data_IF_371648402272
#
_entry.id   IF_371648402272
#
_cell.length_a   1.000
_cell.length_b   1.000
_cell.length_c   1.000
_cell.angle_alpha   90.00
_cell.angle_beta   90.00
_cell.angle_gamma   90.00
#
_symmetry.space_group_name_H-M   'P 1'
#
loop_
_entity.id
_entity.type
_entity.pdbx_description
1 polymer ?
#
# COMPACT_ATOMS: atom_id res chain seq x y z
N UNK A 1 -10.54 4.99 -13.93
CA UNK A 1 -10.86 4.78 -11.95
C UNK A 1 -10.50 3.94 -11.22
N UNK A 2 -9.79 2.92 -11.94
CA UNK A 2 -8.62 2.29 -11.45
C UNK A 2 -7.34 3.26 -10.32
N UNK A 3 -6.84 3.51 -11.29
CA UNK A 3 -5.64 3.96 -9.99
C UNK A 3 -5.45 5.13 -8.87
N UNK A 4 -6.81 5.37 -8.95
CA UNK A 4 -7.23 6.41 -7.38
C UNK A 4 -7.72 5.28 -6.72
N UNK A 5 -8.07 4.39 -6.97
CA UNK A 5 -8.95 3.32 -6.32
C UNK A 5 -7.58 2.44 -5.85
N UNK A 6 -6.76 1.86 -6.16
CA UNK A 6 -5.43 1.33 -5.76
C UNK A 6 -4.93 2.20 -5.07
N UNK A 7 -3.95 3.64 -4.94
CA UNK A 7 -4.19 4.62 -4.75
C UNK A 7 -4.27 5.03 -2.67
N UNK A 8 -6.13 4.52 -3.05
CA UNK A 8 -6.75 5.11 -2.38
C UNK A 8 -6.79 3.67 -0.66
N UNK A 9 -6.91 2.59 -1.39
CA UNK A 9 -7.15 0.87 -0.84
C UNK A 9 -5.05 0.87 -0.50
N UNK A 10 -4.35 1.10 -1.08
CA UNK A 10 -3.08 1.22 -0.71
C UNK A 10 -3.07 2.22 0.55
N UNK A 11 -2.98 3.69 0.44
CA UNK A 11 -2.88 4.31 1.51
C UNK A 11 -3.23 3.70 2.86
N UNK A 12 -4.82 3.68 2.76
CA UNK A 12 -5.43 2.70 3.90
C UNK A 12 -4.62 1.61 4.40
N UNK A 13 -4.39 0.73 3.38
CA UNK A 13 -3.56 -0.59 4.29
C UNK A 13 -2.09 -0.07 4.84
N UNK A 14 -1.20 0.68 4.51
CA UNK A 14 0.26 0.90 5.16
C UNK A 14 -0.59 1.90 6.12
N UNK A 15 -1.05 2.99 6.45
CA UNK A 15 -1.53 3.54 7.29
C UNK A 15 -2.04 2.09 8.58
N UNK A 16 -2.63 1.64 8.06
CA UNK A 16 -3.75 0.49 8.85
C UNK A 16 -2.35 -0.68 9.83
N UNK A 17 -1.04 -0.82 8.36
CA UNK A 17 0.26 -1.97 9.12
C UNK A 17 1.00 -1.07 10.31
N UNK A 18 0.51 0.38 10.61
CA UNK A 18 0.97 1.01 12.27
C UNK A 18 0.39 0.88 12.84
N UNK A 19 -0.65 0.68 13.09
CA UNK A 19 -1.48 -0.11 14.35
C UNK A 19 -2.08 -1.34 14.63
N UNK A 20 -1.76 -2.31 12.81
CA UNK A 20 -2.04 -3.49 13.19
C UNK A 20 -0.67 -4.35 12.18
N UNK A 21 0.48 -4.76 12.79
CA UNK A 21 1.37 -5.26 12.24
C UNK A 21 1.05 -6.69 11.51
N UNK A 22 -0.40 -7.50 11.53
CA UNK A 22 -0.97 -8.02 10.51
C UNK A 22 -1.43 -7.39 9.31
N UNK A 23 -1.71 -6.40 9.08
CA UNK A 23 -2.69 -5.63 8.08
C UNK A 23 -2.25 -6.50 6.69
N UNK A 24 -0.91 -6.55 6.35
CA UNK A 24 -0.43 -6.59 5.05
C UNK A 24 -1.03 -8.33 4.74
N UNK A 25 -1.02 -9.04 5.92
CA UNK A 25 -0.62 -10.57 5.97
C UNK A 25 -2.53 -11.19 5.66
N UNK A 26 -3.31 -9.77 6.62
CA UNK A 26 -5.04 -10.22 6.66
C UNK A 26 -5.58 -9.69 5.22
N UNK A 27 -4.82 -8.81 4.23
CA UNK A 27 -4.98 -8.39 3.03
C UNK A 27 -4.53 -9.57 1.99
N UNK A 28 -3.40 -10.02 2.15
CA UNK A 28 -2.90 -11.84 1.70
C UNK A 28 -3.73 -12.59 1.58
N UNK A 29 -4.58 -12.81 2.64
CA UNK A 29 -5.81 -13.64 2.90
C UNK A 29 -7.35 -13.74 2.82
N UNK A 30 -7.48 -12.25 2.40
CA UNK A 30 -8.77 -11.85 1.69
C UNK A 30 -8.54 -11.69 0.31
N UNK A 31 -7.07 -12.00 -0.18
CA UNK A 31 -6.35 -11.95 -1.72
C UNK A 31 -7.32 -10.47 -2.12
N UNK A 32 -6.69 -9.29 -1.74
CA UNK A 32 -7.02 -8.15 -1.58
C UNK A 32 -5.69 -7.63 -2.62
N UNK A 33 -6.22 -7.75 -3.67
CA UNK A 33 -5.14 -7.02 -4.49
C UNK A 33 -4.75 -5.73 -5.04
N UNK A 34 -5.95 -5.35 -4.44
CA UNK A 34 -6.04 -3.75 -4.83
C UNK A 34 -5.35 -2.87 -4.03
N UNK A 35 -5.59 -3.44 -2.36
CA UNK A 35 -4.67 -2.59 -1.37
C UNK A 35 -3.44 -3.22 -1.46
N UNK A 36 -3.00 -4.59 -1.73
CA UNK A 36 -2.11 -4.75 -2.00
C UNK A 36 -0.86 -4.04 -3.08
N UNK A 37 -1.54 -4.49 -4.18
CA UNK A 37 -0.88 -3.37 -5.15
C UNK A 37 -0.50 -1.71 -4.56
N UNK A 38 -1.41 -1.29 -4.03
CA UNK A 38 -1.30 0.35 -4.16
C UNK A 38 -0.21 0.84 -2.63
N UNK A 39 -0.49 -0.08 -2.21
CA UNK A 39 0.37 -0.58 -0.57
C UNK A 39 2.07 -0.33 -0.87
N UNK A 40 2.13 -1.88 -2.25
CA UNK A 40 3.45 -1.68 -2.72
C UNK A 40 3.88 -0.47 -3.48
N UNK A 41 3.29 0.11 -4.37
CA UNK A 41 3.05 1.42 -5.33
C UNK A 41 3.87 2.03 -4.11
N UNK A 42 3.32 2.64 -3.62
CA UNK A 42 3.37 3.64 -2.33
C UNK A 42 4.68 2.90 -1.51
N UNK A 43 4.84 1.85 -1.07
CA UNK A 43 6.20 2.07 -0.07
C UNK A 43 7.15 1.64 -1.42
N UNK A 44 7.30 1.51 -2.36
CA UNK A 44 8.05 1.32 -3.35
C UNK A 44 8.61 2.40 -3.83
N UNK A 45 7.82 3.50 -4.37
CA UNK A 45 7.91 5.27 -4.62
C UNK A 45 8.29 6.05 -3.61
N UNK A 46 7.79 5.88 -2.39
CA UNK A 46 7.69 6.71 -1.02
C UNK A 46 6.66 7.63 -1.04
N UNK A 47 6.25 7.82 -0.02
CA UNK A 47 5.20 9.11 -0.03
C UNK A 47 6.02 10.58 -0.59
N UNK A 48 5.02 11.25 -1.38
CA UNK A 48 5.55 12.32 -2.17
C UNK A 48 6.16 13.68 -1.00
N UNK A 49 7.09 14.16 -1.28
CA UNK A 49 8.02 14.67 0.08
C UNK A 49 7.03 16.34 0.04
N UNK A 50 6.79 17.05 -1.20
CA UNK A 50 5.62 17.82 -0.80
C UNK A 50 4.49 17.96 -0.18
N UNK A 51 4.15 16.55 0.01
CA UNK A 51 2.84 15.98 1.11
C UNK A 51 3.64 16.37 2.56
N UNK A 52 4.71 16.51 3.18
CA UNK A 52 5.06 16.90 4.10
C UNK A 52 4.72 18.44 4.78
N UNK A 53 4.75 19.03 3.54
CA UNK A 53 4.19 20.73 3.46
C UNK A 53 2.62 20.82 4.16
N UNK A 54 1.54 20.08 3.41
CA UNK A 54 0.37 20.42 3.19
C UNK A 54 0.01 19.44 4.71
N UNK A 55 -0.03 17.99 4.21
CA UNK A 55 -0.05 17.32 5.42
C UNK A 55 0.90 16.16 6.11
N UNK A 56 1.57 16.81 6.83
CA UNK A 56 3.23 16.28 7.72
C UNK A 56 2.66 15.35 8.73
N UNK A 57 1.00 15.17 8.61
CA UNK A 57 0.49 13.76 9.84
C UNK A 57 0.37 12.59 8.81
N UNK A 58 -0.47 12.73 7.56
CA UNK A 58 -0.40 11.71 6.80
C UNK A 58 0.65 11.43 5.88
N UNK A 59 2.08 12.20 5.68
CA UNK A 59 3.72 12.04 5.25
C UNK A 59 4.18 11.26 5.69
N UNK A 60 4.26 11.31 7.41
CA UNK A 60 4.56 10.20 8.53
C UNK A 60 4.46 9.13 8.51
N UNK A 61 2.72 9.02 8.91
CA UNK A 61 1.94 7.51 8.78
C UNK A 61 2.20 6.84 7.58
N UNK A 62 2.37 7.15 6.18
CA UNK A 62 2.66 6.64 4.87
C UNK A 62 3.98 6.12 4.77
N UNK A 63 5.19 6.99 5.43
CA UNK A 63 6.62 6.83 5.38
C UNK A 63 7.10 5.58 6.77
N UNK A 64 6.52 5.85 7.78
CA UNK A 64 6.31 4.84 8.92
C UNK A 64 5.90 3.05 8.26
N UNK A 65 4.66 3.51 7.56
CA UNK A 65 3.96 1.94 6.99
C UNK A 65 5.29 1.38 5.92
N UNK A 66 5.53 2.28 5.15
CA UNK A 66 6.19 2.07 4.30
C UNK A 66 7.92 1.14 4.66
N UNK A 67 8.53 1.70 5.75
CA UNK A 67 9.23 1.40 6.24
C UNK A 67 8.99 -0.27 7.28
N UNK A 68 8.05 0.03 7.74
CA UNK A 68 6.96 -1.72 8.28
C UNK A 68 7.04 -2.48 7.45
N UNK A 69 6.55 -1.93 6.02
CA UNK A 69 6.39 -2.84 4.57
C UNK A 69 7.73 -3.85 4.65
N UNK A 70 8.82 -3.27 4.46
CA UNK A 70 9.95 -3.98 4.21
C UNK A 70 10.78 -4.53 5.09
N UNK A 71 10.56 -3.95 6.36
CA UNK A 71 11.49 -4.26 8.21
C UNK A 71 10.74 -5.75 7.62
N UNK A 72 9.51 -6.00 7.62
CA UNK A 72 8.30 -6.95 7.78
C UNK A 72 8.56 -8.06 6.07
N UNK A 73 9.35 -7.53 4.99
CA UNK A 73 9.73 -8.78 4.56
C UNK A 73 9.08 -8.80 3.23
N UNK A 74 7.61 -7.69 3.14
CA UNK A 74 7.03 -7.59 2.36
C UNK A 74 7.37 -7.63 1.14
N UNK A 75 8.72 -6.90 0.86
CA UNK A 75 9.55 -6.77 -0.89
C UNK A 75 9.50 -8.08 -1.35
N UNK A 76 9.46 -9.03 -0.84
CA UNK A 76 8.92 -10.51 -1.45
C UNK A 76 8.44 -10.89 -2.42
N UNK A 77 7.06 -10.13 -2.02
CA UNK A 77 6.04 -9.82 -3.06
C UNK A 77 5.71 -8.82 -4.29
N UNK A 78 5.52 -10.45 -5.39
CA UNK A 78 5.69 -9.47 -6.83
C UNK A 78 4.58 -8.39 -7.31
N UNK A 79 5.30 -7.51 -7.30
CA UNK A 79 4.51 -6.33 -7.96
C UNK A 79 3.60 -5.89 -9.31
N UNK A 80 4.10 -7.30 -9.86
CA UNK A 80 3.94 -7.02 -11.23
C UNK A 80 2.72 -7.88 -11.47
N UNK A 81 2.45 -9.05 -10.39
CA UNK A 81 1.40 -10.04 -10.10
C UNK A 81 0.46 -9.53 -9.79
N UNK A 82 0.87 -8.29 -8.33
CA UNK A 82 -0.52 -7.99 -7.46
C UNK A 82 -1.02 -6.80 -8.58
N UNK A 83 0.22 -6.11 -9.19
CA UNK A 83 -0.46 -4.82 -10.30
C UNK A 83 -1.76 -5.82 -11.55
N UNK A 84 -1.23 -6.46 -12.07
CA UNK A 84 -2.20 -7.35 -12.92
C UNK A 84 -3.73 -8.13 -12.16
N UNK A 85 -3.52 -8.08 -10.95
CA UNK A 85 -4.07 -9.14 -10.20
C UNK A 85 -5.60 -7.49 -10.07
N UNK A 86 -4.79 -6.69 -9.69
CA UNK A 86 -5.49 -5.40 -8.97
C UNK A 86 -6.14 -4.72 -10.23
N UNK A 87 -5.39 -4.55 -11.53
CA UNK A 87 -6.45 -3.96 -12.49
C UNK A 87 -7.81 -5.38 -13.16
N UNK A 88 -7.15 -6.48 -13.43
CA UNK A 88 -8.68 -7.41 -13.31
C UNK A 88 -9.51 -7.38 -12.38
N UNK A 89 -9.15 -7.09 -11.02
CA UNK A 89 -10.39 -7.08 -9.99
C UNK A 89 -10.96 -5.89 -10.35
N UNK A 90 -10.90 -4.43 -11.09
CA UNK A 90 -11.83 -3.64 -11.30
C UNK A 90 -11.89 -3.45 -12.42
N UNK A 91 -11.83 -4.13 -13.44
CA UNK A 91 -12.31 -4.40 -14.97
C UNK A 91 -13.92 -5.84 -14.67
N UNK A 92 -13.69 -6.22 -13.82
CA UNK A 92 -14.94 -7.24 -14.06
C UNK A 92 -16.26 -6.88 -12.81
#
# INVERSE_FOLDING_TARGET
MSEREIHVAGTRLLIALKTDPLAIAKALKRRDAVALSGAAEIAWRSPDPKMAATDPALYKALRDGATAYFLKGYAILDRGRMKEAALQSLAG
#
